data_IF_942125909517
#
_entry.id   IF_942125909517
#
_cell.length_a   1.000
_cell.length_b   1.000
_cell.length_c   1.000
_cell.angle_alpha   90.00
_cell.angle_beta   90.00
_cell.angle_gamma   90.00
#
_symmetry.space_group_name_H-M   'P 1'
#
loop_
_entity.id
_entity.type
_entity.pdbx_description
1 polymer ?
#
# COMPACT_ATOMS: atom_id res chain seq x y z
N UNK A 1 18.09 20.81 14.12
CA UNK A 1 17.18 19.54 13.58
C UNK A 1 17.80 19.62 11.94
N UNK A 2 17.95 20.46 11.32
CA UNK A 2 18.30 20.16 9.50
C UNK A 2 19.78 19.74 9.22
N UNK A 3 20.59 20.39 10.39
CA UNK A 3 22.13 19.73 10.38
C UNK A 3 22.26 18.51 10.37
N UNK A 4 21.26 17.72 11.21
CA UNK A 4 21.36 16.26 11.14
C UNK A 4 20.65 15.31 9.65
N UNK A 5 19.85 15.74 9.28
CA UNK A 5 19.43 15.09 8.10
C UNK A 5 20.51 15.54 7.13
N UNK A 6 20.67 16.81 6.98
CA UNK A 6 21.64 16.82 6.12
C UNK A 6 23.41 16.00 6.08
N UNK A 7 23.63 15.70 7.24
CA UNK A 7 24.58 14.52 7.41
C UNK A 7 24.21 13.33 6.85
N UNK A 8 22.90 13.21 7.45
CA UNK A 8 22.22 11.58 6.77
C UNK A 8 22.29 11.62 5.56
N UNK A 9 21.65 12.61 4.47
CA UNK A 9 21.48 12.33 3.62
C UNK A 9 22.59 12.89 2.46
N UNK A 10 23.98 13.61 3.13
CA UNK A 10 25.14 13.52 2.52
C UNK A 10 25.62 12.27 2.62
N UNK A 11 25.72 11.10 3.31
CA UNK A 11 26.13 9.91 3.48
C UNK A 11 25.27 9.15 2.47
N UNK A 12 24.02 9.00 2.50
CA UNK A 12 23.13 8.17 1.79
C UNK A 12 23.66 8.11 0.22
N UNK A 13 24.09 9.46 -0.33
CA UNK A 13 24.12 10.30 -1.75
C UNK A 13 25.78 10.09 -1.93
N UNK A 14 26.74 9.44 -0.82
CA UNK A 14 27.99 8.60 -0.65
C UNK A 14 28.35 8.16 -1.28
N UNK A 15 28.83 7.79 -2.88
CA UNK A 15 29.19 6.82 -3.56
C UNK A 15 30.49 6.17 -3.09
N UNK A 16 30.40 4.72 -3.24
CA UNK A 16 31.24 3.86 -2.44
C UNK A 16 31.65 4.00 -0.77
N UNK A 17 30.58 4.35 0.01
CA UNK A 17 30.41 4.71 1.09
C UNK A 17 30.94 3.25 1.95
N UNK A 18 30.35 2.11 1.41
CA UNK A 18 30.64 0.98 1.92
C UNK A 18 29.92 0.84 3.26
N UNK A 19 28.35 1.36 3.42
CA UNK A 19 28.20 1.55 4.75
C UNK A 19 28.02 0.04 5.63
N UNK A 20 28.32 0.31 6.60
CA UNK A 20 27.66 -0.98 7.89
C UNK A 20 26.61 -0.79 9.34
N UNK A 21 26.13 -1.48 9.52
CA UNK A 21 25.17 -0.95 10.38
C UNK A 21 25.19 0.06 11.52
N UNK A 22 26.90 -0.40 11.89
CA UNK A 22 27.70 0.37 13.15
C UNK A 22 27.96 1.85 12.31
N UNK A 23 28.45 2.12 11.05
CA UNK A 23 28.60 3.43 10.46
C UNK A 23 27.60 3.98 10.16
N UNK A 24 26.51 3.30 9.50
CA UNK A 24 25.27 3.92 8.76
C UNK A 24 23.91 3.59 9.49
N UNK A 25 23.57 2.95 11.02
CA UNK A 25 22.79 2.18 11.52
C UNK A 25 21.00 2.97 11.01
N UNK A 26 20.75 4.39 9.89
CA UNK A 26 19.59 4.69 9.40
C UNK A 26 19.55 4.64 8.16
N UNK A 27 20.86 3.82 7.73
CA UNK A 27 20.76 3.72 6.42
C UNK A 27 19.02 2.81 6.15
N UNK A 28 18.29 1.58 6.75
CA UNK A 28 17.11 0.98 6.38
C UNK A 28 15.71 2.17 6.12
N UNK A 29 16.37 3.55 7.34
CA UNK A 29 14.70 4.47 7.34
C UNK A 29 15.24 5.10 6.23
N UNK A 30 16.33 5.54 5.62
CA UNK A 30 16.67 6.01 4.45
C UNK A 30 15.82 5.09 2.88
N UNK A 31 16.00 4.09 3.50
CA UNK A 31 15.29 2.83 2.28
C UNK A 31 13.57 3.22 2.11
N UNK A 32 13.52 3.21 3.14
CA UNK A 32 11.46 3.26 3.41
C UNK A 32 11.36 4.78 2.73
N UNK A 33 12.01 5.76 2.93
CA UNK A 33 11.77 7.10 1.93
C UNK A 33 11.86 7.04 0.74
N UNK A 34 12.88 6.69 0.12
CA UNK A 34 13.47 5.86 -0.89
C UNK A 34 12.47 5.26 -1.63
N UNK A 35 11.93 4.06 -0.63
CA UNK A 35 10.49 3.57 -1.58
C UNK A 35 9.36 4.02 -1.41
N UNK A 36 9.40 5.08 -0.73
CA UNK A 36 8.17 6.01 -0.85
C UNK A 36 7.69 6.62 -2.07
N UNK A 37 9.33 7.82 -2.67
CA UNK A 37 9.41 8.29 -3.28
C UNK A 37 9.77 7.49 -4.76
N UNK A 38 10.03 6.07 -4.70
CA UNK A 38 9.63 5.38 -5.89
C UNK A 38 8.16 4.62 -5.92
N UNK A 39 7.34 4.49 -5.54
CA UNK A 39 5.83 4.11 -4.69
C UNK A 39 4.84 5.24 -5.53
N UNK A 40 5.74 6.77 -5.29
CA UNK A 40 4.50 7.63 -5.89
C UNK A 40 5.16 7.91 -7.21
N UNK A 41 6.47 8.02 -7.58
CA UNK A 41 7.09 8.59 -8.42
C UNK A 41 6.24 7.12 -9.62
N UNK A 42 6.43 5.61 -9.42
CA UNK A 42 5.88 4.67 -10.04
C UNK A 42 4.09 4.61 -10.46
N UNK A 43 3.40 4.96 -9.47
CA UNK A 43 1.99 5.49 -9.33
C UNK A 43 1.26 6.56 -9.92
N UNK A 44 1.94 7.58 -9.71
CA UNK A 44 1.59 8.54 -10.80
C UNK A 44 1.83 8.30 -11.75
N UNK A 45 3.19 7.91 -12.58
CA UNK A 45 3.98 7.83 -13.81
C UNK A 45 2.91 6.76 -14.54
N UNK A 46 2.80 5.23 -13.87
CA UNK A 46 1.94 4.61 -14.94
C UNK A 46 0.62 4.58 -15.10
N UNK A 47 -0.34 5.47 -13.84
CA UNK A 47 -1.90 5.45 -13.51
C UNK A 47 -2.23 7.10 -14.28
N UNK A 48 -1.02 7.79 -14.53
CA UNK A 48 -1.82 9.08 -15.41
C UNK A 48 -0.87 8.83 -16.66
N UNK A 49 -0.36 8.06 -17.32
CA UNK A 49 -0.26 7.21 -18.72
C UNK A 49 -1.51 6.81 -19.11
N UNK A 50 -2.20 7.57 -20.33
CA UNK A 50 -3.43 7.13 -20.86
C UNK A 50 -2.91 5.64 -21.29
N UNK A 51 -2.20 4.79 -20.89
CA UNK A 51 -2.28 3.09 -21.12
C UNK A 51 -3.02 2.85 -20.17
N UNK A 52 -3.15 3.38 -18.81
CA UNK A 52 -3.91 2.40 -17.92
C UNK A 52 -5.71 2.91 -18.10
N UNK A 53 -5.47 3.98 -18.88
CA UNK A 53 -7.18 4.25 -19.24
C UNK A 53 -7.95 3.39 -20.09
N UNK A 54 -7.06 2.69 -21.41
CA UNK A 54 -7.34 1.93 -22.91
C UNK A 54 -7.74 0.89 -22.59
N UNK A 55 -6.61 0.10 -21.21
CA UNK A 55 -6.39 -1.43 -21.58
C UNK A 55 -7.34 -1.98 -19.97
N UNK A 56 -8.33 -3.10 -20.01
CA UNK A 56 -8.84 -3.75 -19.04
C UNK A 56 -7.69 -4.26 -17.86
N UNK A 57 -6.58 -4.03 -18.66
CA UNK A 57 -5.39 -4.40 -17.65
C UNK A 57 -5.18 -3.66 -16.34
N UNK A 58 -6.30 -3.09 -15.91
CA UNK A 58 -5.63 -1.75 -14.63
C UNK A 58 -6.01 -2.85 -13.60
N UNK A 59 -5.61 -4.11 -13.90
CA UNK A 59 -5.68 -5.30 -12.54
C UNK A 59 -4.46 -5.75 -11.65
N UNK A 60 -4.13 -6.83 -11.94
CA UNK A 60 -2.82 -7.31 -11.29
C UNK A 60 -1.41 -6.78 -11.24
N UNK A 61 -1.35 -7.20 -12.57
CA UNK A 61 -0.52 -6.53 -13.07
C UNK A 61 0.41 -5.48 -13.00
N UNK A 62 -0.31 -4.29 -13.28
CA UNK A 62 0.89 -3.21 -12.74
C UNK A 62 1.07 -3.30 -10.71
N UNK A 63 0.66 -3.63 -9.88
CA UNK A 63 1.08 -4.17 -8.71
C UNK A 63 1.52 -4.86 -8.61
N UNK A 64 2.13 -6.36 -9.53
CA UNK A 64 3.36 -6.90 -9.40
C UNK A 64 4.21 -5.93 -10.15
N UNK A 65 4.73 -5.67 -11.36
CA UNK A 65 5.55 -4.32 -11.51
C UNK A 65 6.27 -3.84 -10.66
N UNK A 66 5.17 -2.72 -10.31
CA UNK A 66 5.59 -1.75 -8.80
C UNK A 66 6.10 -2.41 -7.54
N UNK A 67 5.26 -3.66 -7.32
CA UNK A 67 6.49 -4.78 -6.32
C UNK A 67 7.66 -4.53 -6.42
N UNK A 68 7.91 -5.60 -7.99
CA UNK A 68 9.37 -5.49 -8.41
C UNK A 68 10.01 -4.37 -7.96
N UNK A 69 9.88 -3.13 -8.61
CA UNK A 69 9.89 -2.13 -9.09
C UNK A 69 10.38 -0.77 -7.87
N UNK A 70 9.96 -1.30 -6.67
CA UNK A 70 10.02 -0.74 -5.38
C UNK A 70 10.99 -2.01 -4.31
N UNK A 71 11.04 -3.24 -4.51
CA UNK A 71 11.78 -4.44 -3.78
C UNK A 71 13.15 -4.29 -4.45
N UNK A 72 13.80 -3.71 -5.96
CA UNK A 72 15.09 -4.66 -6.30
C UNK A 72 15.49 -2.93 -6.37
N UNK A 73 14.92 -1.52 -6.92
CA UNK A 73 15.76 -0.84 -7.14
C UNK A 73 16.07 0.05 -6.00
N UNK A 74 15.72 0.05 -4.78
CA UNK A 74 16.64 0.47 -3.28
C UNK A 74 17.87 -0.50 -3.07
N UNK A 75 17.56 -1.92 -3.49
CA UNK A 75 18.73 -3.14 -3.72
C UNK A 75 19.73 -2.44 -4.17
N UNK A 76 19.41 -2.29 -5.29
CA UNK A 76 20.01 -1.67 -6.31
C UNK A 76 20.88 -0.69 -6.48
N UNK A 77 20.43 0.06 -5.53
CA UNK A 77 21.13 1.65 -5.45
C UNK A 77 22.45 1.46 -3.94
N UNK A 78 21.70 0.06 -3.09
CA UNK A 78 22.34 0.00 -2.06
C UNK A 78 23.79 -1.03 -2.23
N UNK A 79 23.35 -1.84 -3.32
CA UNK A 79 24.43 -2.73 -4.08
C UNK A 79 25.59 -2.23 -4.88
N UNK A 80 24.85 -1.53 -6.29
CA UNK A 80 25.60 -0.42 -6.67
C UNK A 80 27.00 0.91 -6.42
N UNK A 81 25.40 1.64 -5.87
CA UNK A 81 25.72 3.23 -5.53
C UNK A 81 26.97 3.40 -4.17
N UNK A 82 25.97 2.31 -2.99
CA UNK A 82 26.82 2.73 -1.66
C UNK A 82 27.81 1.48 -1.62
N UNK A 83 27.87 0.47 -2.19
CA UNK A 83 28.51 -0.74 -2.16
C UNK A 83 28.54 -1.23 -0.55
N UNK A 84 26.61 -1.10 0.11
CA UNK A 84 26.69 -1.71 1.31
C UNK A 84 27.01 -3.08 1.89
N UNK A 85 27.48 -3.02 3.14
CA UNK A 85 27.70 -4.47 3.39
C UNK A 85 26.30 -5.07 4.04
N UNK A 86 25.48 -5.56 3.01
CA UNK A 86 24.27 -5.87 3.48
C UNK A 86 23.99 -7.25 4.56
N UNK A 87 25.08 -7.96 4.71
CA UNK A 87 25.28 -8.81 5.94
C UNK A 87 25.47 -8.39 7.16
N UNK A 88 25.54 -7.26 7.79
CA UNK A 88 26.20 -6.36 8.76
C UNK A 88 23.98 -6.00 9.03
N UNK A 89 23.48 -5.74 8.14
CA UNK A 89 21.92 -4.88 8.51
C UNK A 89 21.12 -6.26 8.28
N UNK A 90 21.50 -7.32 8.70
CA UNK A 90 20.53 -8.78 8.63
C UNK A 90 19.43 -9.16 8.01
N UNK A 91 19.12 -8.35 6.85
CA UNK A 91 18.09 -8.33 5.62
C UNK A 91 17.06 -7.16 6.29
N UNK A 92 17.44 -5.86 7.37
CA UNK A 92 16.73 -5.23 7.35
C UNK A 92 16.60 -4.49 6.12
N UNK A 93 17.74 -3.72 5.09
CA UNK A 93 17.89 -3.64 4.18
C UNK A 93 16.92 -4.27 3.12
N UNK A 94 16.50 -5.51 3.05
CA UNK A 94 15.70 -5.84 1.73
C UNK A 94 13.79 -5.31 2.21
N UNK A 95 13.74 -5.62 3.61
CA UNK A 95 12.16 -5.80 3.96
C UNK A 95 11.50 -4.37 4.34
N UNK A 96 12.57 -3.30 4.86
CA UNK A 96 12.39 -2.40 6.04
C UNK A 96 11.49 -1.28 4.78
N UNK A 97 10.23 -0.99 4.72
CA UNK A 97 9.68 -0.24 4.25
C UNK A 97 8.95 -0.94 2.85
N UNK A 98 8.67 -2.28 2.38
CA UNK A 98 8.30 -2.73 1.77
C UNK A 98 6.84 -2.69 1.42
N UNK A 99 6.20 -3.57 2.63
CA UNK A 99 4.64 -3.14 2.98
C UNK A 99 3.96 -2.43 2.89
N UNK A 100 4.83 -0.55 3.83
CA UNK A 100 4.59 0.43 3.47
C UNK A 100 4.58 0.85 2.29
N UNK A 101 5.32 0.69 1.52
CA UNK A 101 5.71 1.72 -0.24
C UNK A 101 4.50 0.62 -0.95
N UNK A 102 4.04 -0.62 -0.67
CA UNK A 102 3.15 -0.91 -1.48
C UNK A 102 2.04 -1.26 -0.99
N UNK A 103 1.48 -0.82 0.55
CA UNK A 103 0.04 -0.05 0.74
C UNK A 103 0.40 1.38 0.02
N UNK A 104 1.29 2.13 0.17
CA UNK A 104 1.02 3.06 -0.89
C UNK A 104 0.75 3.10 -2.82
N UNK A 105 1.33 2.26 -3.08
CA UNK A 105 1.46 2.00 -4.90
C UNK A 105 -0.13 1.32 -4.61
N UNK A 106 -0.54 0.81 -4.01
CA UNK A 106 -2.26 0.58 -3.64
C UNK A 106 -3.31 1.61 -3.47
N UNK A 107 -3.17 2.50 -2.54
CA UNK A 107 -4.26 3.61 -2.58
C UNK A 107 -3.90 4.49 -3.45
N UNK A 108 -2.85 4.84 -4.49
CA UNK A 108 -2.68 5.45 -5.06
C UNK A 108 -3.69 4.76 -6.78
N UNK A 109 -3.42 3.39 -6.57
CA UNK A 109 -4.32 3.15 -7.71
C UNK A 109 -5.14 3.00 -7.91
N UNK A 110 -5.91 2.75 -6.11
CA UNK A 110 -7.79 2.82 -5.94
C UNK A 110 -7.98 4.40 -6.10
N UNK A 111 -7.21 5.29 -5.46
CA UNK A 111 -7.38 6.93 -6.02
C UNK A 111 -7.61 6.97 -7.76
N UNK A 112 -7.15 6.63 -8.40
CA UNK A 112 -6.91 6.57 -10.01
C UNK A 112 -7.84 6.13 -10.65
N UNK A 113 -8.01 5.04 -10.39
CA UNK A 113 -9.30 3.70 -10.38
C UNK A 113 -10.38 4.13 -9.58
N UNK A 114 -10.82 5.03 -9.19
CA UNK A 114 -12.06 5.50 -8.37
C UNK A 114 -12.08 6.64 -9.59
N UNK A 115 -11.35 7.61 -9.99
CA UNK A 115 -11.19 8.69 -11.06
C UNK A 115 -11.88 8.17 -11.84
N UNK A 116 -11.24 6.72 -12.55
CA UNK A 116 -12.02 6.57 -14.33
C UNK A 116 -12.89 5.54 -13.81
N UNK A 117 -13.50 4.96 -13.11
CA UNK A 117 -14.78 4.46 -13.20
C UNK A 117 -15.86 5.08 -12.13
N UNK A 118 -16.38 5.82 -11.98
CA UNK A 118 -17.24 7.02 -11.41
C UNK A 118 -18.49 6.43 -11.50
N UNK A 119 -19.24 5.34 -12.41
CA UNK A 119 -20.04 4.79 -12.46
C UNK A 119 -20.40 3.34 -11.42
N UNK A 120 -19.07 2.49 -11.67
CA UNK A 120 -18.91 1.77 -10.46
C UNK A 120 -19.10 2.43 -8.93
N UNK A 121 -18.19 3.40 -8.58
CA UNK A 121 -18.83 4.15 -7.57
C UNK A 121 -20.03 4.56 -7.32
N UNK A 122 -20.91 4.97 -8.11
CA UNK A 122 -22.28 4.96 -8.09
C UNK A 122 -23.34 3.94 -7.70
N UNK A 123 -22.58 2.74 -7.90
CA UNK A 123 -23.23 1.51 -8.10
C UNK A 123 -22.86 1.11 -6.69
N UNK A 124 -22.07 1.53 -6.05
CA UNK A 124 -21.45 1.09 -4.84
C UNK A 124 -22.11 1.72 -3.91
N UNK A 125 -22.08 3.09 -3.78
CA UNK A 125 -23.21 4.02 -3.42
C UNK A 125 -24.33 3.43 -3.15
N UNK A 126 -25.14 3.37 -4.33
CA UNK A 126 -26.46 2.41 -4.01
C UNK A 126 -26.65 1.05 -3.57
N UNK A 127 -25.60 0.12 -3.38
CA UNK A 127 -25.57 -1.06 -2.72
C UNK A 127 -25.36 -0.65 -1.27
N UNK A 128 -24.52 0.47 -1.02
CA UNK A 128 -24.35 0.93 0.49
C UNK A 128 -25.75 1.39 0.93
N UNK A 129 -26.20 2.16 0.34
CA UNK A 129 -27.31 2.68 1.07
C UNK A 129 -28.81 1.74 0.83
N UNK A 130 -28.63 0.73 -0.02
CA UNK A 130 -29.70 -0.25 0.06
C UNK A 130 -29.06 -1.28 1.05
N UNK A 131 -27.73 -1.63 1.95
CA UNK A 131 -28.00 -2.45 2.83
C UNK A 131 -27.69 -1.51 3.95
N UNK A 132 -27.60 -0.30 4.39
CA UNK A 132 -27.85 0.81 5.49
C UNK A 132 -29.27 0.63 5.28
N UNK A 133 -30.43 0.93 4.42
CA UNK A 133 -31.74 0.59 5.14
C UNK A 133 -32.23 -0.69 4.90
N UNK A 134 -31.49 -1.38 4.69
CA UNK A 134 -31.88 -3.01 4.56
C UNK A 134 -31.26 -3.28 6.24
N UNK A 135 -29.99 -2.39 7.00
CA UNK A 135 -29.52 -2.51 8.21
C UNK A 135 -30.38 -2.21 9.18
N UNK A 136 -31.03 -1.68 8.45
CA UNK A 136 -32.47 -0.87 9.98
C UNK A 136 -31.60 0.18 10.65
N UNK A 137 -31.78 1.63 10.40
CA UNK A 137 -31.51 2.73 10.85
C UNK A 137 -32.62 3.26 12.28
N UNK A 138 -32.89 1.95 12.68
CA UNK A 138 -34.19 1.88 13.89
C UNK A 138 -33.14 2.09 15.62
N UNK A 139 -33.18 3.53 15.44
CA UNK A 139 -32.92 4.21 17.03
C UNK A 139 -34.21 4.19 17.66
N UNK A 140 -35.17 2.79 17.78
CA UNK A 140 -36.49 3.08 17.96
C UNK A 140 -36.32 2.00 19.44
N UNK A 141 -36.75 2.71 20.19
CA UNK A 141 -36.82 2.05 21.50
C UNK A 141 -37.43 0.41 21.59
N UNK A 142 -36.64 -0.33 21.95
CA UNK A 142 -37.36 -1.91 21.92
C UNK A 142 -38.44 -1.95 22.96
N UNK A 143 -39.62 -1.71 22.63
CA UNK A 143 -40.74 -2.29 23.62
C UNK A 143 -41.40 -3.55 22.80
N UNK A 144 -41.10 -4.28 23.40
CA UNK A 144 -41.85 -5.70 23.06
C UNK A 144 -42.99 -6.07 21.95
N UNK A 145 -42.56 -7.12 21.29
CA UNK A 145 -42.91 -8.45 20.99
C UNK A 145 -42.06 -9.60 21.05
N UNK A 146 -41.99 -10.59 21.53
CA UNK A 146 -41.26 -12.27 21.01
C UNK A 146 -41.52 -12.44 19.26
N UNK A 147 -40.37 -12.10 18.67
CA UNK A 147 -41.01 -12.77 17.34
C UNK A 147 -41.78 -14.33 17.31
N UNK A 148 -42.12 -14.88 16.27
CA UNK A 148 -42.69 -15.96 16.18
C UNK A 148 -41.26 -17.26 16.32
N UNK A 149 -41.60 -18.07 17.16
CA UNK A 149 -40.85 -19.09 16.68
C UNK A 149 -41.55 -19.81 15.83
N UNK A 150 -40.62 -20.24 14.72
CA UNK A 150 -41.05 -21.61 13.84
C UNK A 150 -41.41 -22.79 14.93
N UNK A 151 -42.17 -23.13 14.10
CA UNK A 151 -42.73 -24.94 14.98
C UNK A 151 -41.79 -25.88 14.55
N UNK A 152 -40.64 -26.18 15.67
CA UNK A 152 -39.78 -27.10 15.54
C UNK A 152 -40.94 -28.18 15.03
N UNK A 153 -40.35 -28.94 13.58
CA UNK A 153 -40.54 -29.94 13.51
C UNK A 153 -40.31 -31.39 14.18
N UNK A 154 -41.24 -31.89 15.11
CA UNK A 154 -41.20 -33.29 15.71
C UNK A 154 -40.32 -34.36 14.92
N UNK A 155 -39.47 -34.88 15.09
CA UNK A 155 -38.85 -35.94 14.04
C UNK A 155 -39.47 -36.95 14.63
N UNK A 156 -40.54 -37.61 14.11
CA UNK A 156 -41.03 -38.67 14.08
C UNK A 156 -39.75 -39.92 13.59
N UNK A 157 -39.39 -40.75 14.15
CA UNK A 157 -38.86 -41.82 13.91
C UNK A 157 -37.78 -41.81 13.00
#
# INVERSE_FOLDING_TARGET
>A
MFEKESKILSKFVSFGSKPTAETFPELPDCLIWLRFVLAVSYGVFYMASSAAATDNNQGIIPLFTALNFVCFMPMIYCSLVLQADSESYKGSLVFSGVMNAMALVALIWIYFYTLNHPEEEATLQSLVSLVTDAAGGDDEAYEGDPAPVPPMEESEF
#
